data_IF_726022103927
#
_entry.id   IF_726022103927
#
_cell.length_a   1.000
_cell.length_b   1.000
_cell.length_c   1.000
_cell.angle_alpha   90.00
_cell.angle_beta   90.00
_cell.angle_gamma   90.00
#
_symmetry.space_group_name_H-M   'P 1'
#
loop_
_entity.id
_entity.type
_entity.pdbx_description
1 polymer ?
#
# COMPACT_ATOMS: atom_id res chain seq x y z
N UNK A 1 -18.43 -1.69 -21.53
CA UNK A 1 -17.08 -2.33 -20.54
C UNK A 1 -17.92 -4.35 -20.48
N UNK A 2 -17.00 -4.81 -21.35
CA UNK A 2 -17.80 -6.22 -21.40
C UNK A 2 -17.53 -7.22 -20.48
N UNK A 3 -18.44 -8.10 -19.83
CA UNK A 3 -18.47 -8.81 -18.52
C UNK A 3 -17.46 -9.76 -18.84
N UNK A 4 -16.78 -10.07 -19.95
CA UNK A 4 -15.59 -10.83 -20.25
C UNK A 4 -14.13 -10.77 -19.87
N UNK A 5 -13.78 -8.89 -19.82
CA UNK A 5 -12.79 -8.61 -19.51
C UNK A 5 -12.73 -8.74 -17.67
N UNK A 6 -13.66 -8.45 -16.72
CA UNK A 6 -14.11 -8.66 -15.52
C UNK A 6 -13.21 -10.05 -15.11
N UNK A 7 -14.35 -10.62 -15.75
CA UNK A 7 -13.63 -12.74 -15.42
C UNK A 7 -12.31 -12.97 -15.58
N UNK A 8 -11.81 -12.56 -16.26
CA UNK A 8 -10.30 -12.48 -16.97
C UNK A 8 -9.52 -11.92 -16.21
N UNK A 9 -9.73 -10.82 -15.17
CA UNK A 9 -9.08 -9.99 -14.04
C UNK A 9 -9.22 -10.69 -12.93
N UNK A 10 -10.24 -11.32 -13.01
CA UNK A 10 -10.22 -12.52 -11.09
C UNK A 10 -9.25 -13.47 -11.18
N UNK A 11 -9.62 -14.12 -12.67
CA UNK A 11 -8.68 -15.29 -13.01
C UNK A 11 -7.37 -14.55 -13.09
N UNK A 12 -6.76 -14.10 -13.62
CA UNK A 12 -5.57 -13.61 -12.73
C UNK A 12 -4.97 -13.49 -12.03
N UNK A 13 -5.73 -12.73 -10.93
CA UNK A 13 -5.62 -12.56 -9.27
C UNK A 13 -5.34 -14.21 -8.71
N UNK A 14 -6.23 -15.19 -9.01
CA UNK A 14 -6.48 -16.24 -8.65
C UNK A 14 -5.22 -17.04 -8.98
N UNK A 15 -5.09 -16.83 -10.23
CA UNK A 15 -3.66 -17.46 -10.54
C UNK A 15 -2.23 -16.86 -9.99
N UNK A 16 -2.13 -15.79 -10.00
CA UNK A 16 -1.43 -15.01 -10.03
C UNK A 16 -0.76 -15.80 -7.96
N UNK A 17 -1.98 -15.36 -7.39
CA UNK A 17 -2.04 -16.16 -5.55
C UNK A 17 -1.63 -17.50 -5.67
N UNK A 18 -2.06 -18.55 -6.91
CA UNK A 18 -1.45 -19.91 -6.89
C UNK A 18 -0.08 -20.41 -7.41
N UNK A 19 0.46 -19.22 -8.28
CA UNK A 19 1.74 -19.67 -8.99
C UNK A 19 2.68 -18.84 -7.99
N UNK A 20 2.43 -17.96 -7.45
CA UNK A 20 3.36 -16.88 -6.29
C UNK A 20 4.51 -18.40 -5.82
N UNK A 21 3.47 -19.45 -5.12
CA UNK A 21 4.27 -20.54 -4.16
C UNK A 21 5.06 -21.20 -5.41
N UNK A 22 4.82 -21.38 -6.30
CA UNK A 22 5.52 -22.37 -7.14
C UNK A 22 7.15 -21.99 -7.51
N UNK A 23 6.80 -20.37 -7.93
CA UNK A 23 8.30 -19.92 -8.29
C UNK A 23 9.00 -19.41 -7.03
N UNK A 24 9.13 -19.23 -5.90
CA UNK A 24 10.00 -19.71 -4.87
C UNK A 24 10.89 -20.30 -5.35
N UNK A 25 10.05 -21.81 -4.62
CA UNK A 25 11.22 -23.06 -5.61
C UNK A 25 12.28 -23.01 -6.64
N UNK A 26 11.72 -22.38 -7.62
CA UNK A 26 12.48 -22.62 -8.95
C UNK A 26 13.41 -21.53 -8.60
N UNK A 27 13.32 -20.41 -8.16
CA UNK A 27 14.55 -19.52 -7.65
C UNK A 27 15.64 -20.35 -7.25
N UNK A 28 15.16 -21.18 -5.86
CA UNK A 28 15.84 -21.92 -5.11
C UNK A 28 17.11 -22.39 -5.42
N UNK A 29 16.37 -22.99 -6.73
CA UNK A 29 17.26 -24.34 -7.69
C UNK A 29 18.41 -23.88 -8.10
N UNK A 30 17.88 -22.23 -9.06
CA UNK A 30 18.74 -21.73 -9.78
C UNK A 30 20.33 -21.06 -9.60
N UNK A 31 20.04 -20.23 -8.13
CA UNK A 31 21.16 -19.89 -6.89
C UNK A 31 22.24 -21.21 -7.24
N UNK A 32 22.04 -22.33 -7.06
CA UNK A 32 22.69 -23.57 -7.17
C UNK A 32 23.84 -24.01 -8.24
N UNK A 33 23.26 -23.28 -9.82
CA UNK A 33 24.39 -23.69 -11.02
C UNK A 33 24.66 -22.29 -11.26
N UNK A 34 24.99 -20.92 -10.58
CA UNK A 34 26.12 -20.38 -10.67
C UNK A 34 27.35 -20.35 -10.57
N UNK A 35 27.98 -21.51 -10.24
CA UNK A 35 29.38 -21.65 -9.99
C UNK A 35 29.76 -22.46 -11.16
N UNK A 36 29.74 -22.17 -12.35
CA UNK A 36 30.41 -22.30 -13.51
C UNK A 36 30.66 -21.81 -14.42
N UNK A 37 32.09 -21.16 -15.02
CA UNK A 37 32.34 -20.67 -16.30
C UNK A 37 32.55 -19.81 -16.72
N UNK A 38 33.39 -18.24 -16.43
CA UNK A 38 33.87 -17.50 -17.69
C UNK A 38 33.77 -17.67 -18.83
N UNK A 39 32.69 -17.05 -19.43
CA UNK A 39 33.31 -16.41 -20.94
C UNK A 39 32.85 -14.69 -21.14
N UNK A 40 33.49 -13.92 -21.79
CA UNK A 40 33.82 -12.77 -22.60
C UNK A 40 32.30 -12.13 -22.38
N UNK A 41 32.56 -11.23 -21.69
CA UNK A 41 31.88 -9.47 -22.01
C UNK A 41 31.75 -9.40 -23.55
N UNK A 42 30.09 -8.83 -23.87
CA UNK A 42 30.13 -8.11 -25.18
C UNK A 42 29.58 -6.93 -24.10
N UNK A 43 30.00 -6.00 -25.53
CA UNK A 43 29.82 -4.61 -25.07
C UNK A 43 27.96 -3.76 -25.20
N UNK A 44 27.13 -4.25 -23.82
CA UNK A 44 25.40 -4.04 -24.28
C UNK A 44 24.99 -3.75 -23.11
N UNK A 45 25.96 -2.22 -22.49
CA UNK A 45 25.74 -1.47 -21.18
C UNK A 45 24.87 -0.27 -22.08
N UNK A 46 23.59 0.13 -21.74
CA UNK A 46 22.70 -0.05 -20.96
C UNK A 46 21.84 0.68 -21.06
N UNK A 47 20.80 0.19 -21.50
CA UNK A 47 19.03 -0.10 -21.14
C UNK A 47 17.85 -1.44 -21.45
N UNK A 48 18.96 -2.29 -20.59
CA UNK A 48 17.75 -2.91 -19.84
C UNK A 48 16.46 -1.90 -18.77
N UNK A 49 16.14 -1.01 -19.24
CA UNK A 49 14.37 -0.48 -18.76
C UNK A 49 13.86 -2.09 -17.76
N UNK A 50 14.19 -2.46 -16.90
CA UNK A 50 13.93 -3.55 -16.19
C UNK A 50 12.28 -3.03 -16.08
N UNK A 51 11.49 -3.72 -16.72
CA UNK A 51 9.78 -3.46 -16.63
C UNK A 51 9.48 -4.53 -15.52
N UNK A 52 9.85 -3.50 -14.03
CA UNK A 52 9.54 -4.16 -13.33
C UNK A 52 7.52 -4.68 -12.97
N UNK A 53 7.84 -5.87 -13.44
CA UNK A 53 6.34 -6.49 -13.77
C UNK A 53 5.23 -6.20 -12.16
N UNK A 54 4.28 -5.46 -12.57
CA UNK A 54 3.96 -4.90 -11.31
C UNK A 54 2.96 -6.00 -10.89
N UNK A 55 3.06 -5.89 -9.69
CA UNK A 55 1.97 -7.73 -8.95
C UNK A 55 0.80 -6.98 -9.28
N UNK A 56 0.33 -6.04 -8.75
CA UNK A 56 -1.03 -5.51 -8.43
C UNK A 56 -1.42 -4.32 -8.70
N UNK A 57 -2.21 -4.04 -9.09
CA UNK A 57 -2.98 -2.78 -9.08
C UNK A 57 -3.51 -2.25 -8.11
N UNK A 58 -3.24 -0.55 -8.30
CA UNK A 58 -3.20 0.79 -7.29
C UNK A 58 -4.60 1.28 -7.83
N UNK A 59 -5.18 1.94 -6.49
CA UNK A 59 -6.50 2.77 -6.99
C UNK A 59 -6.67 3.93 -5.91
N UNK A 60 -7.34 4.93 -6.88
CA UNK A 60 -7.58 6.21 -6.01
C UNK A 60 -8.74 6.41 -4.81
N UNK A 61 -8.25 7.06 -4.16
CA UNK A 61 -9.14 7.32 -2.97
C UNK A 61 -10.22 7.86 -2.95
N UNK A 62 -10.54 9.00 -4.11
CA UNK A 62 -11.47 10.05 -4.38
C UNK A 62 -12.30 9.21 -5.21
N UNK A 63 -11.84 8.50 -6.14
CA UNK A 63 -12.64 7.20 -7.33
C UNK A 63 -13.51 6.29 -6.73
N UNK A 64 -12.72 5.61 -6.64
CA UNK A 64 -12.76 4.48 -6.14
C UNK A 64 -12.99 3.75 -5.25
N UNK A 65 -12.86 4.34 -3.93
CA UNK A 65 -13.14 3.96 -2.58
C UNK A 65 -14.50 3.37 -2.21
N UNK A 66 -15.59 4.16 -3.07
CA UNK A 66 -16.88 4.22 -2.68
C UNK A 66 -17.43 3.02 -3.54
N UNK A 67 -16.86 2.27 -4.59
CA UNK A 67 -16.62 1.45 -5.10
C UNK A 67 -16.62 -0.16 -4.66
N UNK A 68 -15.14 0.39 -4.16
CA UNK A 68 -15.08 -0.97 -3.35
C UNK A 68 -15.00 -1.81 -2.30
N UNK A 69 -15.55 -0.26 -0.87
CA UNK A 69 -15.37 -0.28 0.24
C UNK A 69 -16.50 -1.27 0.44
N UNK A 70 -17.75 -1.16 -0.12
CA UNK A 70 -18.92 -2.14 0.19
C UNK A 70 -19.09 -3.57 -0.41
N UNK A 71 -17.68 -4.04 -0.52
CA UNK A 71 -17.83 -4.96 -1.23
C UNK A 71 -16.87 -5.89 -0.60
N UNK A 72 -16.51 -5.03 0.62
CA UNK A 72 -15.22 -5.86 1.54
C UNK A 72 -16.23 -6.12 2.75
N UNK A 73 -16.15 -7.62 3.60
CA UNK A 73 -16.57 -7.96 4.45
C UNK A 73 -15.53 -7.91 5.51
N UNK A 74 -16.50 -7.38 6.57
CA UNK A 74 -15.39 -6.83 7.67
C UNK A 74 -14.13 -6.02 7.60
N UNK A 75 -14.00 -4.53 7.14
CA UNK A 75 -13.04 -4.44 6.21
C UNK A 75 -12.36 -3.69 7.43
N UNK A 76 -10.69 -3.34 7.58
CA UNK A 76 -9.76 -2.92 8.03
C UNK A 76 -9.21 -1.76 6.82
N UNK A 77 -9.27 -0.47 7.47
CA UNK A 77 -8.63 0.01 6.57
C UNK A 77 -7.20 0.45 7.62
N UNK A 78 -6.14 0.06 6.60
CA UNK A 78 -4.92 0.30 7.44
C UNK A 78 -4.18 1.81 6.29
N UNK A 79 -4.05 2.51 7.53
CA UNK A 79 -3.20 4.08 7.01
C UNK A 79 -1.97 4.12 6.92
N UNK A 80 -1.19 4.11 5.92
CA UNK A 80 0.16 3.90 6.02
C UNK A 80 0.66 5.85 5.65
N UNK A 81 1.61 6.26 7.12
CA UNK A 81 1.83 7.43 6.53
C UNK A 81 3.15 7.35 6.82
N UNK A 82 3.75 8.33 5.81
CA UNK A 82 5.31 8.45 5.39
C UNK A 82 5.91 8.60 6.53
N UNK A 83 6.83 8.29 7.10
CA UNK A 83 7.91 8.88 8.25
C UNK A 83 8.44 10.02 7.64
N UNK A 84 8.87 10.34 6.28
CA UNK A 84 10.19 11.32 5.60
C UNK A 84 9.77 12.05 4.68
N UNK A 85 8.39 13.03 5.22
CA UNK A 85 8.33 13.55 3.65
C UNK A 85 9.22 14.48 3.08
N UNK A 86 9.70 13.48 1.71
CA UNK A 86 10.58 13.95 1.49
C UNK A 86 10.67 15.19 0.36
N UNK A 87 9.27 14.66 -0.59
CA UNK A 87 9.15 15.76 -1.87
C UNK A 87 8.17 16.28 -1.18
N UNK A 88 7.08 16.83 -0.10
CA UNK A 88 6.30 17.56 0.28
C UNK A 88 6.77 17.99 1.58
N UNK A 89 6.02 19.70 1.66
CA UNK A 89 6.08 20.15 2.80
C UNK A 89 4.72 19.04 3.64
N UNK A 90 4.01 18.04 3.68
CA UNK A 90 3.58 17.13 4.39
C UNK A 90 3.45 15.63 3.97
N UNK A 91 3.58 15.02 5.51
CA UNK A 91 3.40 13.52 5.30
C UNK A 91 2.37 12.94 4.68
N UNK A 92 1.79 12.45 3.15
CA UNK A 92 1.18 12.09 2.59
C UNK A 92 0.73 10.26 3.03
N UNK A 93 -0.33 10.04 2.82
CA UNK A 93 -0.94 9.13 3.67
C UNK A 93 -1.28 8.00 2.14
N UNK A 94 -1.39 6.19 2.33
CA UNK A 94 -1.90 5.61 1.63
C UNK A 94 -2.65 5.05 2.01
N UNK A 95 -3.63 4.34 1.09
CA UNK A 95 -4.88 3.64 2.42
C UNK A 95 -4.63 1.95 1.65
N UNK A 96 -5.03 1.22 2.94
CA UNK A 96 -4.90 -0.38 2.10
C UNK A 96 -6.65 -1.44 2.97
N UNK A 97 -6.86 -1.21 2.10
CA UNK A 97 -8.33 -2.01 2.65
C UNK A 97 -8.30 -3.35 2.46
N UNK A 98 -8.39 -4.39 3.87
CA UNK A 98 -8.18 -5.56 4.08
C UNK A 98 -9.63 -6.05 4.54
N UNK A 99 -9.95 -7.53 4.26
CA UNK A 99 -10.91 -7.84 4.49
C UNK A 99 -10.45 -8.94 5.79
N UNK A 100 -11.31 -9.08 6.90
CA UNK A 100 -11.27 -9.70 8.13
C UNK A 100 -11.38 -11.44 7.74
N UNK A 101 -12.30 -11.38 7.02
CA UNK A 101 -12.53 -12.67 6.52
C UNK A 101 -12.17 -13.14 5.41
N UNK A 102 -11.87 -12.77 4.18
CA UNK A 102 -10.99 -13.37 3.37
C UNK A 102 -9.54 -12.98 2.98
N UNK A 103 -9.04 -12.05 3.94
CA UNK A 103 -7.61 -11.45 3.69
C UNK A 103 -7.07 -10.66 2.49
N UNK A 104 -8.36 -10.65 1.64
CA UNK A 104 -8.28 -9.82 0.49
C UNK A 104 -7.70 -8.35 0.69
N UNK A 105 -6.86 -7.62 0.06
CA UNK A 105 -6.68 -6.07 0.08
C UNK A 105 -6.36 -5.24 -1.07
N UNK A 106 -6.61 -4.34 -0.92
CA UNK A 106 -6.79 -3.42 -1.97
C UNK A 106 -6.04 -2.21 -1.89
N UNK A 107 -5.46 -1.54 -2.40
CA UNK A 107 -3.86 -0.46 -2.32
C UNK A 107 -4.38 0.64 -2.90
N UNK A 108 -4.30 1.98 -2.28
CA UNK A 108 -4.80 3.06 -3.01
C UNK A 108 -3.81 4.10 -2.51
N UNK A 109 -3.48 5.16 -3.53
CA UNK A 109 -1.74 5.21 -3.64
C UNK A 109 -2.11 6.62 -2.63
N UNK A 110 -1.15 7.12 -2.02
CA UNK A 110 -0.77 8.43 -1.43
C UNK A 110 -1.11 9.89 -2.93
N UNK A 111 -1.50 10.86 -2.62
CA UNK A 111 -1.60 11.78 -2.99
C UNK A 111 -3.30 12.36 -2.68
N UNK A 112 -3.58 11.93 -2.17
CA UNK A 112 -5.37 12.32 -1.85
C UNK A 112 -5.79 12.12 -0.73
N UNK A 113 -4.74 11.62 0.48
CA UNK A 113 -5.07 11.91 1.51
C UNK A 113 -3.80 12.38 2.10
N UNK A 114 -4.40 13.56 3.32
CA UNK A 114 -3.27 13.92 3.90
C UNK A 114 -4.04 14.22 5.74
N UNK A 115 -2.81 14.03 6.20
CA UNK A 115 -2.89 13.88 7.78
C UNK A 115 -2.30 15.57 8.75
N UNK A 116 -1.95 16.35 8.00
CA UNK A 116 -1.82 17.80 8.27
C UNK A 116 -2.12 18.50 7.21
N UNK A 117 -1.72 19.78 7.40
CA UNK A 117 -2.11 21.09 7.26
C UNK A 117 -3.14 21.88 6.65
N UNK A 118 -3.52 22.47 5.59
CA UNK A 118 -4.97 22.90 4.88
C UNK A 118 -5.17 22.66 3.99
N UNK A 119 -6.27 22.56 3.34
CA UNK A 119 -6.72 22.37 1.87
C UNK A 119 -7.65 21.41 1.77
N UNK A 120 -7.42 20.64 0.25
CA UNK A 120 -7.82 19.81 -0.64
C UNK A 120 -7.85 18.79 0.17
N UNK A 121 -6.40 17.92 0.41
CA UNK A 121 -6.12 16.81 0.95
C UNK A 121 -6.92 16.11 2.51
N UNK A 122 -6.77 17.11 2.99
CA UNK A 122 -7.68 17.00 4.52
C UNK A 122 -8.88 16.76 3.75
N UNK A 123 -10.03 17.08 3.52
CA UNK A 123 -11.01 17.45 2.80
C UNK A 123 -11.54 16.05 2.05
N UNK A 124 -10.51 15.88 1.50
CA UNK A 124 -10.52 14.35 0.76
C UNK A 124 -10.61 13.56 2.17
N UNK A 125 -9.53 13.52 2.90
CA UNK A 125 -9.13 12.24 3.79
C UNK A 125 -10.61 12.39 4.92
N UNK A 126 -10.92 13.47 5.05
CA UNK A 126 -11.86 13.57 5.97
C UNK A 126 -13.34 12.82 5.68
N UNK A 127 -13.56 13.20 3.96
CA UNK A 127 -14.38 12.64 3.39
C UNK A 127 -14.44 11.12 3.16
N UNK A 128 -13.31 10.50 3.15
CA UNK A 128 -12.61 9.02 3.38
C UNK A 128 -12.73 8.18 4.70
N UNK A 129 -12.33 8.69 5.00
CA UNK A 129 -12.60 8.83 6.85
C UNK A 129 -13.94 8.04 7.09
N UNK A 130 -15.28 9.40 7.10
CA UNK A 130 -16.28 9.63 7.11
C UNK A 130 -17.00 8.12 6.35
N UNK A 131 -16.53 8.06 5.39
CA UNK A 131 -16.94 6.40 4.57
C UNK A 131 -16.85 5.37 5.33
N UNK A 132 -15.18 5.70 5.79
CA UNK A 132 -14.56 4.22 6.28
C UNK A 132 -15.59 3.84 7.72
N UNK A 133 -15.95 5.16 8.49
CA UNK A 133 -16.66 4.68 9.86
C UNK A 133 -17.82 4.45 9.25
N UNK A 134 -18.63 4.87 8.33
CA UNK A 134 -20.05 4.70 7.93
C UNK A 134 -20.26 3.05 7.45
N UNK A 135 -19.31 2.56 6.76
CA UNK A 135 -18.99 0.79 6.45
C UNK A 135 -18.71 0.55 7.47
N UNK A 136 -18.44 0.65 9.14
CA UNK A 136 -17.90 0.03 10.06
C UNK A 136 -16.40 -0.51 9.98
N UNK A 137 -15.75 0.09 9.36
CA UNK A 137 -14.33 -0.39 8.67
C UNK A 137 -13.49 -0.15 10.08
N UNK A 138 -12.69 -1.21 10.43
CA UNK A 138 -11.97 -0.83 11.91
C UNK A 138 -10.65 0.15 10.99
N UNK A 139 -10.00 1.20 11.60
CA UNK A 139 -8.90 1.84 11.07
C UNK A 139 -7.62 1.57 12.44
N UNK A 140 -6.74 1.49 11.26
CA UNK A 140 -5.37 1.21 11.93
C UNK A 140 -4.15 1.68 11.25
N UNK A 141 -4.19 2.53 12.34
CA UNK A 141 -2.77 4.06 11.47
C UNK A 141 -1.30 3.51 12.04
N UNK A 142 -0.53 3.56 10.91
CA UNK A 142 0.93 2.95 10.68
C UNK A 142 2.07 4.26 10.27
N UNK A 143 2.96 3.84 10.50
CA UNK A 143 4.47 4.79 10.25
C UNK A 143 5.05 3.60 9.25
N UNK A 144 5.78 4.34 7.81
CA UNK A 144 6.81 3.63 7.30
C UNK A 144 7.31 4.26 6.27
N UNK A 145 8.36 4.13 5.92
CA UNK A 145 9.66 4.48 5.33
C UNK A 145 8.87 4.83 3.89
N UNK A 146 9.60 6.01 3.25
CA UNK A 146 9.17 6.11 2.18
C UNK A 146 9.42 5.38 0.58
N UNK A 147 10.75 5.42 1.35
CA UNK A 147 11.44 4.41 0.21
C UNK A 147 10.35 3.06 -0.16
N UNK A 148 9.47 2.36 1.60
CA UNK A 148 8.76 0.88 1.26
C UNK A 148 7.60 1.28 0.35
N UNK A 149 7.01 2.35 1.00
CA UNK A 149 6.10 2.79 0.19
C UNK A 149 5.92 2.97 -0.97
N UNK A 150 6.68 4.09 -2.08
CA UNK A 150 7.21 3.72 -2.90
C UNK A 150 7.23 2.80 -4.13
N UNK A 151 7.98 1.93 -3.45
CA UNK A 151 8.05 0.20 -3.98
C UNK A 151 6.69 -0.49 -3.72
N UNK A 152 5.80 -0.56 -3.06
CA UNK A 152 4.87 -0.81 -2.32
C UNK A 152 3.54 0.23 -3.41
N UNK A 153 3.34 1.14 -3.83
CA UNK A 153 2.42 1.74 -4.66
C UNK A 153 2.66 1.73 -5.89
N UNK A 154 3.92 1.09 -6.31
CA UNK A 154 4.55 1.23 -7.78
C UNK A 154 4.51 -0.45 -8.07
N UNK A 155 3.25 -1.43 -6.81
CA UNK A 155 3.18 -2.98 -6.78
C UNK A 155 4.37 -4.03 -7.20
N UNK A 156 5.67 -3.48 -6.46
CA UNK A 156 6.93 -3.95 -6.62
C UNK A 156 7.16 -4.87 -5.32
N UNK A 157 5.87 -4.25 -4.11
CA UNK A 157 5.82 -5.49 -3.11
C UNK A 157 4.62 -5.53 -2.25
N UNK A 158 4.57 -6.68 -1.78
CA UNK A 158 2.85 -6.88 -1.50
C UNK A 158 2.59 -6.72 0.18
N UNK A 159 1.37 -6.54 0.32
CA UNK A 159 1.06 -6.14 1.40
C UNK A 159 1.39 -6.64 2.60
N UNK A 160 0.99 -8.05 2.45
CA UNK A 160 1.53 -8.61 3.63
C UNK A 160 3.48 -8.33 3.93
N UNK A 161 3.97 -8.35 3.23
CA UNK A 161 5.71 -8.13 3.42
C UNK A 161 5.89 -6.25 4.20
N UNK A 162 4.62 -5.47 3.64
CA UNK A 162 4.67 -4.26 3.95
C UNK A 162 4.19 -3.97 5.17
N UNK A 163 3.33 -4.38 6.03
CA UNK A 163 2.63 -4.79 6.80
C UNK A 163 3.52 -5.50 8.32
N UNK A 164 4.58 -6.16 7.87
CA UNK A 164 5.78 -6.44 8.81
C UNK A 164 6.12 -5.80 8.81
N UNK A 165 7.10 -4.62 7.64
CA UNK A 165 7.78 -3.76 8.08
C UNK A 165 6.90 -2.21 8.83
N UNK A 166 5.91 -2.13 8.65
CA UNK A 166 5.29 -1.16 9.17
C UNK A 166 5.14 -0.72 10.67
N UNK A 167 5.46 -0.15 11.34
CA UNK A 167 5.30 0.37 12.84
C UNK A 167 3.87 1.03 13.34
N UNK A 168 3.17 0.57 13.92
CA UNK A 168 2.29 1.73 14.78
C UNK A 168 2.24 2.87 14.79
N UNK A 169 1.36 3.69 14.54
CA UNK A 169 2.01 4.93 14.04
C UNK A 169 2.45 5.98 15.63
N UNK A 170 1.94 5.53 17.08
CA UNK A 170 1.66 6.00 17.76
C UNK A 170 3.21 5.50 18.66
N UNK A 171 3.51 4.16 18.42
CA UNK A 171 4.67 3.76 18.73
C UNK A 171 5.86 4.17 18.07
N UNK A 172 5.84 4.53 16.46
CA UNK A 172 6.98 5.41 16.02
C UNK A 172 7.13 6.77 15.90
N UNK A 173 6.92 7.38 17.25
CA UNK A 173 7.11 8.81 17.37
C UNK A 173 7.92 9.06 18.75
N UNK A 174 9.36 9.39 18.46
CA UNK A 174 9.92 9.90 19.15
C UNK A 174 9.55 11.09 19.86
N UNK A 175 9.50 11.55 21.55
CA UNK A 175 9.10 12.93 22.43
C UNK A 175 9.44 14.04 21.91
N UNK A 176 9.86 14.48 20.59
CA UNK A 176 10.91 15.43 19.77
C UNK A 176 10.37 16.64 19.01
N UNK A 177 9.89 15.56 18.35
CA UNK A 177 9.82 16.18 16.51
C UNK A 177 8.25 16.97 16.52
N UNK A 178 8.50 17.94 16.62
CA UNK A 178 7.24 19.01 16.76
C UNK A 178 5.86 19.11 15.87
N UNK A 179 6.35 18.91 14.39
CA UNK A 179 5.74 18.10 13.67
C UNK A 179 4.37 16.94 13.40
N UNK A 180 4.93 16.70 14.45
CA UNK A 180 4.61 15.03 14.77
C UNK A 180 3.20 15.41 15.77
N UNK A 181 3.26 15.84 16.33
CA UNK A 181 2.35 16.46 17.43
C UNK A 181 1.19 16.54 16.92
N UNK A 182 0.93 17.30 15.87
CA UNK A 182 -0.35 17.82 14.66
C UNK A 182 -0.94 16.57 14.06
N UNK A 183 0.20 15.51 13.60
CA UNK A 183 -0.36 13.96 13.15
C UNK A 183 -0.97 13.22 13.73
N UNK A 184 -0.21 13.59 15.16
CA UNK A 184 -1.00 12.27 16.26
C UNK A 184 -2.17 12.83 17.19
N UNK A 185 -2.21 14.60 17.07
CA UNK A 185 -3.49 14.76 17.62
C UNK A 185 -5.01 14.73 16.40
N UNK A 186 -4.64 14.91 15.61
CA UNK A 186 -5.13 14.31 14.41
C UNK A 186 -5.96 12.73 14.32
N UNK A 187 -4.65 12.16 14.28
CA UNK A 187 -4.93 10.54 14.92
C UNK A 187 -5.95 10.02 15.53
N UNK A 188 -5.41 11.33 16.76
CA UNK A 188 -6.39 10.50 17.83
C UNK A 188 -7.85 11.43 17.18
N UNK A 189 -7.97 12.10 17.50
CA UNK A 189 -9.13 12.81 16.91
C UNK A 189 -10.30 11.69 15.83
N UNK A 190 -9.72 11.41 14.82
CA UNK A 190 -10.06 10.44 13.76
C UNK A 190 -10.05 8.60 14.40
N UNK A 191 -9.50 8.48 15.83
CA UNK A 191 -9.46 6.99 16.11
C UNK A 191 -10.13 7.37 17.14
N UNK A 192 -10.46 8.60 18.22
CA UNK A 192 -11.40 8.80 18.97
C UNK A 192 -13.06 8.35 18.96
N UNK A 193 -13.06 8.90 17.65
CA UNK A 193 -14.71 8.87 17.52
C UNK A 193 -14.85 7.77 16.57
N UNK A 194 -14.55 6.39 17.07
CA UNK A 194 -14.54 5.14 16.69
C UNK A 194 -14.88 4.42 18.25
N UNK A 195 -15.24 5.14 19.19
CA UNK A 195 -16.49 4.60 20.14
C UNK A 195 -17.55 6.00 20.72
#
# INVERSE_FOLDING_TARGET
MLLSEFGLDIISGWLSNKFGKIIDKRILKLKKYKDCKNMRKPFFENLALEVKTKLFQTFDVYIDLEKILPRIANPIAHILIEKEAIDSFWNQACLVLESKVTGEWYVFRRGRMAMQGVGGGIRQSEIALKRLKESKAYIAVWAISTAILDEFENGGKLWPEVKISAIPFFSSIGNNDGEWCLIQDRTRELLSANY
#
